data_IF_553053886310
#
_entry.id   IF_553053886310
#
_cell.length_a   1.000
_cell.length_b   1.000
_cell.length_c   1.000
_cell.angle_alpha   90.00
_cell.angle_beta   90.00
_cell.angle_gamma   90.00
#
_symmetry.space_group_name_H-M   'P 1'
#
loop_
_entity.id
_entity.type
_entity.pdbx_description
1 polymer ?
#
# COMPACT_ATOMS: atom_id res chain seq x y z
N UNK A 1 -24.93 -48.02 -10.09
CA UNK A 1 -25.89 -47.72 -8.94
C UNK A 1 -25.60 -46.02 -9.27
N UNK A 2 -26.38 -45.42 -9.91
CA UNK A 2 -25.98 -44.36 -9.80
C UNK A 2 -26.33 -43.30 -8.72
N UNK A 3 -24.92 -42.53 -8.35
CA UNK A 3 -24.90 -41.62 -6.86
C UNK A 3 -25.72 -40.46 -7.53
N UNK A 4 -26.22 -40.60 -8.73
CA UNK A 4 -26.59 -38.89 -9.74
C UNK A 4 -27.73 -38.34 -9.30
N UNK A 5 -28.84 -39.12 -8.60
CA UNK A 5 -30.29 -38.11 -8.50
C UNK A 5 -30.14 -37.86 -6.50
N UNK A 6 -29.33 -36.55 -6.51
CA UNK A 6 -29.28 -36.22 -5.18
C UNK A 6 -30.66 -35.23 -5.30
N UNK A 7 -31.42 -34.57 -4.00
CA UNK A 7 -32.40 -34.09 -4.82
C UNK A 7 -31.86 -32.37 -4.27
N UNK A 8 -32.38 -31.51 -5.31
CA UNK A 8 -31.86 -30.19 -5.49
C UNK A 8 -31.33 -29.64 -4.44
N UNK A 9 -31.90 -29.79 -2.73
CA UNK A 9 -31.34 -29.61 -1.75
C UNK A 9 -30.05 -29.82 -1.01
N UNK A 10 -30.28 -31.47 -1.38
CA UNK A 10 -28.78 -32.27 -0.95
C UNK A 10 -27.67 -31.70 -1.86
N UNK A 11 -27.79 -31.18 -3.40
CA UNK A 11 -26.74 -30.82 -4.19
C UNK A 11 -26.36 -29.47 -3.43
N UNK A 12 -27.80 -28.46 -3.34
CA UNK A 12 -27.10 -27.00 -2.70
C UNK A 12 -26.07 -27.09 -1.61
N UNK A 13 -26.40 -27.99 -0.65
CA UNK A 13 -26.07 -28.15 0.75
C UNK A 13 -24.54 -28.53 0.52
N UNK A 14 -24.10 -29.74 -0.59
CA UNK A 14 -23.08 -29.66 -0.84
C UNK A 14 -22.37 -28.81 -1.21
N UNK A 15 -22.94 -28.07 -2.23
CA UNK A 15 -21.72 -26.54 -2.98
C UNK A 15 -21.81 -25.86 -1.76
N UNK A 16 -22.64 -25.82 -1.22
CA UNK A 16 -22.54 -24.47 0.13
C UNK A 16 -21.30 -25.33 1.09
N UNK A 17 -21.26 -26.26 1.70
CA UNK A 17 -19.96 -27.34 2.16
C UNK A 17 -18.65 -27.21 1.68
N UNK A 18 -18.98 -27.19 -0.10
CA UNK A 18 -17.50 -27.52 -0.46
C UNK A 18 -17.22 -26.05 -0.84
N UNK A 19 -17.88 -24.87 -0.94
CA UNK A 19 -17.68 -23.64 -0.84
C UNK A 19 -17.02 -23.21 0.17
N UNK A 20 -17.45 -23.61 1.34
CA UNK A 20 -17.58 -23.03 2.99
C UNK A 20 -15.35 -24.11 3.28
N UNK A 21 -16.09 -25.12 2.67
CA UNK A 21 -13.96 -25.68 2.70
C UNK A 21 -13.37 -25.28 2.05
N UNK A 22 -13.51 -24.63 0.81
CA UNK A 22 -12.39 -24.01 0.09
C UNK A 22 -12.34 -22.75 0.38
N UNK A 23 -13.04 -21.64 1.62
CA UNK A 23 -12.85 -20.56 1.70
C UNK A 23 -11.95 -20.87 3.09
N UNK A 24 -12.70 -21.90 3.75
CA UNK A 24 -11.61 -22.25 5.09
C UNK A 24 -10.32 -22.72 4.70
N UNK A 25 -9.79 -23.21 3.88
CA UNK A 25 -8.71 -23.83 3.18
C UNK A 25 -8.02 -22.36 2.53
N UNK A 26 -8.59 -21.39 2.29
CA UNK A 26 -7.83 -20.72 1.37
C UNK A 26 -7.22 -19.62 2.82
N UNK A 27 -8.27 -19.11 3.56
CA UNK A 27 -7.73 -18.91 4.87
C UNK A 27 -6.86 -19.19 6.04
N UNK A 28 -6.49 -20.44 6.06
CA UNK A 28 -5.43 -21.08 6.20
C UNK A 28 -3.99 -21.53 5.49
N UNK A 29 -4.16 -21.29 3.80
CA UNK A 29 -2.76 -20.70 3.00
C UNK A 29 -3.01 -19.40 3.03
N UNK A 30 -3.57 -18.47 3.64
CA UNK A 30 -3.72 -16.84 3.63
C UNK A 30 -2.01 -16.30 3.47
N UNK A 31 -0.99 -16.69 3.98
CA UNK A 31 0.18 -16.07 3.79
C UNK A 31 0.74 -16.29 2.57
N UNK A 32 0.44 -17.89 2.29
CA UNK A 32 1.26 -18.47 1.14
C UNK A 32 0.42 -17.20 -0.27
N UNK A 33 -0.58 -17.15 -0.29
CA UNK A 33 -1.35 -16.48 -1.30
C UNK A 33 -1.03 -15.08 -0.81
N UNK A 34 -0.57 -14.26 -0.26
CA UNK A 34 -0.22 -12.76 0.32
C UNK A 34 1.72 -13.12 -0.53
N UNK A 35 2.04 -14.38 -0.30
CA UNK A 35 3.54 -14.53 -1.15
C UNK A 35 3.40 -14.66 -2.82
N UNK A 36 2.23 -15.25 -3.31
CA UNK A 36 2.28 -15.81 -4.44
C UNK A 36 2.10 -14.28 -5.13
N UNK A 37 1.17 -13.34 -4.54
CA UNK A 37 0.43 -12.23 -5.09
C UNK A 37 1.71 -11.19 -5.18
N UNK A 38 2.66 -11.23 -4.00
CA UNK A 38 3.89 -9.81 -4.04
C UNK A 38 4.84 -10.23 -5.28
N UNK A 39 4.96 -12.21 -5.18
CA UNK A 39 6.10 -12.31 -6.21
C UNK A 39 5.41 -12.01 -7.66
N UNK A 40 3.54 -12.15 -7.63
CA UNK A 40 3.88 -12.09 -9.17
C UNK A 40 4.34 -10.78 -9.49
N UNK A 41 3.76 -9.52 -8.83
CA UNK A 41 4.04 -7.74 -8.80
C UNK A 41 5.41 -7.41 -8.84
N UNK A 42 6.62 -8.74 -8.12
CA UNK A 42 7.97 -8.74 -8.12
C UNK A 42 8.16 -9.29 -9.48
N UNK A 43 7.63 -9.85 -10.35
CA UNK A 43 8.13 -10.71 -11.31
C UNK A 43 7.08 -9.62 -12.65
N UNK A 44 6.80 -8.73 -12.41
CA UNK A 44 5.91 -8.29 -13.61
C UNK A 44 6.98 -6.69 -13.58
N UNK A 45 7.29 -6.71 -12.58
CA UNK A 45 8.31 -5.06 -12.30
C UNK A 45 9.78 -5.43 -12.63
N UNK A 46 10.26 -6.45 -12.64
CA UNK A 46 11.79 -7.39 -12.50
C UNK A 46 11.80 -7.77 -14.44
N UNK A 47 10.16 -7.83 -14.99
CA UNK A 47 11.09 -8.30 -16.75
C UNK A 47 11.17 -7.44 -17.69
N UNK A 48 11.00 -6.15 -17.25
CA UNK A 48 11.98 -5.14 -17.95
C UNK A 48 13.55 -5.46 -17.68
N UNK A 49 13.74 -5.36 -17.01
CA UNK A 49 15.28 -6.00 -16.18
C UNK A 49 16.33 -7.02 -16.65
N UNK A 50 15.00 -8.33 -16.36
CA UNK A 50 15.26 -9.60 -17.11
C UNK A 50 15.88 -9.45 -18.40
N UNK A 51 14.35 -8.69 -19.28
CA UNK A 51 15.06 -8.82 -20.81
C UNK A 51 15.99 -8.10 -21.18
N UNK A 52 16.26 -7.10 -20.52
CA UNK A 52 17.49 -6.15 -20.59
C UNK A 52 18.52 -6.56 -20.72
N UNK A 53 18.87 -7.64 -19.67
CA UNK A 53 19.81 -8.73 -18.76
C UNK A 53 20.33 -9.75 -19.98
N UNK A 54 18.49 -10.47 -20.57
CA UNK A 54 18.86 -11.63 -21.14
C UNK A 54 19.03 -11.74 -23.08
N UNK A 55 18.09 -10.32 -23.23
CA UNK A 55 18.12 -10.21 -24.69
C UNK A 55 19.50 -9.32 -25.38
N UNK A 56 19.54 -7.96 -24.57
CA UNK A 56 20.55 -7.14 -25.15
C UNK A 56 21.84 -6.82 -24.17
N UNK A 57 22.17 -7.84 -23.35
CA UNK A 57 23.36 -8.21 -23.06
C UNK A 57 24.21 -8.93 -23.66
N UNK A 58 25.68 -9.23 -23.26
CA UNK A 58 26.20 -10.13 -23.87
C UNK A 58 26.09 -10.97 -22.92
N UNK A 59 25.92 -10.95 -21.76
CA UNK A 59 26.32 -11.67 -20.31
C UNK A 59 24.97 -12.59 -20.26
N UNK A 60 23.75 -12.11 -20.95
CA UNK A 60 22.62 -12.89 -21.05
C UNK A 60 22.58 -14.30 -21.84
N UNK A 61 23.44 -13.83 -22.55
CA UNK A 61 24.02 -14.70 -24.24
C UNK A 61 24.92 -16.21 -22.77
N UNK A 62 25.70 -15.36 -22.21
CA UNK A 62 26.36 -16.53 -21.48
C UNK A 62 26.05 -17.39 -20.14
N UNK A 63 25.13 -16.90 -19.72
CA UNK A 63 24.52 -17.28 -18.36
C UNK A 63 23.18 -18.01 -18.76
N UNK A 64 22.45 -17.63 -19.94
CA UNK A 64 21.07 -18.43 -20.11
C UNK A 64 20.23 -17.76 -19.54
N UNK A 65 19.03 -18.21 -19.30
CA UNK A 65 17.88 -17.98 -18.96
C UNK A 65 17.49 -17.95 -17.49
N UNK A 66 18.32 -19.02 -16.78
CA UNK A 66 18.31 -19.29 -15.12
C UNK A 66 19.32 -18.22 -14.34
N UNK A 67 20.81 -17.82 -15.48
CA UNK A 67 21.52 -16.95 -14.62
C UNK A 67 21.08 -15.51 -14.79
N UNK A 68 20.32 -15.43 -15.78
CA UNK A 68 19.46 -13.68 -16.75
C UNK A 68 18.68 -13.57 -15.06
N UNK A 69 17.89 -14.84 -14.74
CA UNK A 69 17.17 -14.45 -13.68
C UNK A 69 17.17 -14.83 -12.54
N UNK A 70 18.56 -15.29 -12.15
CA UNK A 70 18.87 -15.38 -10.65
C UNK A 70 19.91 -13.94 -10.89
N UNK A 71 20.10 -13.32 -11.89
CA UNK A 71 21.22 -12.04 -11.47
C UNK A 71 19.96 -11.24 -11.83
N UNK A 72 18.73 -10.65 -12.28
CA UNK A 72 17.71 -9.96 -12.07
C UNK A 72 17.37 -9.73 -10.39
N UNK A 73 16.78 -11.07 -10.09
CA UNK A 73 16.55 -11.18 -8.64
C UNK A 73 17.48 -11.11 -7.73
N UNK A 74 18.51 -11.23 -7.69
CA UNK A 74 20.07 -10.44 -7.29
C UNK A 74 20.01 -8.98 -7.06
N UNK A 75 19.68 -8.05 -8.57
CA UNK A 75 19.89 -6.94 -7.95
C UNK A 75 18.68 -6.47 -7.59
N UNK A 76 17.01 -6.82 -8.08
CA UNK A 76 15.84 -6.94 -6.87
C UNK A 76 16.34 -6.61 -5.72
N UNK A 77 16.62 -7.59 -4.95
CA UNK A 77 17.27 -7.86 -3.65
C UNK A 77 18.29 -6.83 -3.28
N UNK A 78 19.68 -6.72 -4.13
CA UNK A 78 20.62 -6.31 -3.37
C UNK A 78 19.55 -4.17 -3.25
N UNK A 79 19.17 -4.02 -4.63
CA UNK A 79 18.18 -2.57 -4.13
C UNK A 79 17.19 -2.63 -3.02
N UNK A 80 16.18 -3.82 -2.84
CA UNK A 80 15.72 -3.18 -1.38
C UNK A 80 16.43 -3.64 -0.52
N UNK A 81 17.40 -4.76 -0.42
CA UNK A 81 18.09 -4.67 1.16
C UNK A 81 19.06 -3.19 1.46
N UNK A 82 19.23 -2.65 0.01
CA UNK A 82 19.53 -1.00 0.12
C UNK A 82 18.79 -0.34 1.10
N UNK A 83 17.40 -0.76 0.38
CA UNK A 83 16.41 0.87 0.77
C UNK A 83 16.21 0.34 2.35
N UNK A 84 15.90 -1.15 2.57
CA UNK A 84 15.54 -1.15 4.21
C UNK A 84 16.83 -0.55 5.15
N UNK A 85 17.93 -0.83 4.50
CA UNK A 85 19.44 -1.03 5.46
C UNK A 85 19.78 0.79 5.76
N UNK A 86 18.81 1.32 4.63
CA UNK A 86 19.03 2.99 4.50
C UNK A 86 17.99 3.74 5.42
N UNK A 87 16.88 3.00 5.25
CA UNK A 87 15.45 3.45 5.19
C UNK A 87 15.30 3.57 6.99
N UNK A 88 15.46 1.96 6.69
CA UNK A 88 14.96 1.73 8.27
C UNK A 88 15.34 2.33 10.04
N UNK A 89 16.80 2.31 9.80
CA UNK A 89 17.40 3.35 10.54
C UNK A 89 17.50 4.63 11.16
N UNK A 90 16.74 5.56 9.97
CA UNK A 90 16.29 6.61 9.53
C UNK A 90 14.81 6.55 10.27
N UNK A 91 13.97 5.98 10.10
CA UNK A 91 12.49 5.61 10.51
C UNK A 91 12.94 5.35 12.33
N UNK A 92 13.78 4.54 12.65
CA UNK A 92 13.65 4.29 13.94
C UNK A 92 14.27 5.53 14.82
N UNK A 93 15.23 6.06 13.78
CA UNK A 93 15.69 7.40 15.00
C UNK A 93 14.70 8.81 14.47
N UNK A 94 14.01 8.60 13.76
CA UNK A 94 12.87 9.77 13.52
C UNK A 94 11.81 9.41 14.72
N UNK A 95 11.21 8.43 15.29
CA UNK A 95 10.79 8.08 15.88
C UNK A 95 11.04 8.06 17.40
N UNK A 96 12.81 7.79 17.51
CA UNK A 96 13.57 7.66 19.06
C UNK A 96 13.19 9.57 19.13
N UNK A 97 13.47 10.42 18.07
CA UNK A 97 13.14 11.99 17.95
C UNK A 97 12.10 12.48 19.17
N UNK A 98 10.58 11.32 18.32
CA UNK A 98 9.88 11.98 19.20
C UNK A 98 9.43 11.86 20.13
N UNK A 99 10.10 10.31 20.98
CA UNK A 99 10.10 10.63 22.32
C UNK A 99 10.61 11.56 23.32
N UNK A 100 11.47 12.17 22.22
CA UNK A 100 12.68 13.22 23.38
C UNK A 100 12.03 15.02 23.34
N UNK A 101 10.80 15.20 22.40
CA UNK A 101 9.83 16.22 22.41
C UNK A 101 9.15 16.36 23.71
N UNK A 102 8.83 17.30 24.40
CA UNK A 102 8.31 17.57 25.19
C UNK A 102 6.57 18.23 24.87
N UNK A 103 6.36 17.06 24.78
CA UNK A 103 4.63 17.23 24.01
C UNK A 103 3.82 18.26 24.58
N UNK A 104 3.83 18.38 25.81
CA UNK A 104 3.32 19.01 26.93
C UNK A 104 3.51 20.70 26.43
N UNK A 105 5.03 21.07 25.64
CA UNK A 105 5.20 22.62 25.67
C UNK A 105 4.27 22.82 24.37
N UNK A 106 4.44 21.62 23.36
CA UNK A 106 4.13 21.97 21.93
C UNK A 106 2.58 21.82 21.99
N UNK A 107 1.73 21.24 22.73
CA UNK A 107 0.75 20.78 23.20
C UNK A 107 0.08 22.32 23.47
N UNK A 108 0.12 22.87 24.50
CA UNK A 108 0.30 24.38 25.28
C UNK A 108 0.33 25.24 24.07
N UNK A 109 1.33 24.93 23.19
CA UNK A 109 1.36 26.33 22.26
C UNK A 109 0.30 26.10 21.36
N UNK A 110 0.02 24.72 20.96
CA UNK A 110 -1.11 24.73 19.87
C UNK A 110 -2.69 25.25 20.32
N UNK A 111 -3.08 24.66 21.51
CA UNK A 111 -4.20 24.85 22.60
C UNK A 111 -4.19 26.62 22.72
N UNK A 112 -3.11 27.06 22.94
CA UNK A 112 -3.38 28.98 22.44
C UNK A 112 -3.60 29.15 21.35
N UNK A 113 -3.08 28.72 20.47
CA UNK A 113 -3.35 29.32 19.10
C UNK A 113 -4.96 28.99 18.60
N UNK A 114 -5.11 28.02 19.02
CA UNK A 114 -6.54 27.36 18.60
C UNK A 114 -7.82 27.60 19.39
N UNK A 115 -7.50 28.13 20.98
CA UNK A 115 -8.28 29.15 21.61
C UNK A 115 -8.24 30.16 20.59
N UNK A 116 -7.11 31.15 20.81
CA UNK A 116 -7.24 32.53 19.74
C UNK A 116 -8.94 32.40 18.57
N UNK A 117 -8.26 31.03 17.54
CA UNK A 117 -8.79 30.89 16.49
C UNK A 117 -10.45 30.51 16.65
N UNK A 118 -10.56 30.05 17.44
CA UNK A 118 -12.17 29.42 18.12
C UNK A 118 -12.41 31.16 18.64
N UNK A 119 -11.85 32.28 19.48
CA UNK A 119 -12.64 33.19 19.93
C UNK A 119 -12.76 34.07 18.90
N UNK A 120 -11.74 34.08 17.48
CA UNK A 120 -12.49 34.90 16.29
C UNK A 120 -13.68 34.13 15.88
N UNK A 121 -13.83 33.00 15.76
CA UNK A 121 -14.64 32.14 15.03
C UNK A 121 -15.83 32.61 15.87
N UNK A 122 -16.04 32.48 17.37
CA UNK A 122 -17.18 32.72 18.27
C UNK A 122 -17.68 34.22 18.04
N UNK A 123 -16.71 35.13 18.06
CA UNK A 123 -16.84 36.38 17.40
C UNK A 123 -17.98 36.72 16.30
N UNK A 124 -17.36 35.54 15.00
CA UNK A 124 -18.06 35.69 14.01
C UNK A 124 -19.29 34.99 14.10
N UNK A 125 -19.93 34.66 15.39
CA UNK A 125 -21.26 33.78 15.64
C UNK A 125 -21.09 32.48 15.17
N UNK A 126 -19.74 31.93 14.87
CA UNK A 126 -19.50 30.42 14.84
C UNK A 126 -19.58 29.72 16.33
N UNK A 127 -20.49 28.83 16.87
CA UNK A 127 -20.02 27.85 17.67
C UNK A 127 -18.67 26.83 17.42
N UNK A 128 -17.58 27.22 17.91
CA UNK A 128 -16.68 26.29 17.61
C UNK A 128 -15.89 25.34 19.02
N UNK A 129 -17.23 25.58 20.13
CA UNK A 129 -16.47 24.96 21.42
C UNK A 129 -16.54 23.09 21.27
N UNK A 130 -17.90 22.86 20.19
CA UNK A 130 -17.56 21.07 20.43
C UNK A 130 -16.36 20.73 19.39
N UNK A 131 -16.37 20.99 18.50
CA UNK A 131 -14.61 21.12 17.83
C UNK A 131 -13.57 20.90 18.42
N UNK A 132 -13.35 22.41 19.48
CA UNK A 132 -12.15 22.10 20.11
C UNK A 132 -12.11 21.02 21.12
N UNK A 133 -12.84 20.65 22.12
CA UNK A 133 -13.19 19.69 22.81
C UNK A 133 -12.41 18.36 21.97
N UNK A 134 -13.33 17.82 20.84
CA UNK A 134 -12.49 16.54 19.72
C UNK A 134 -11.04 17.06 19.69
N UNK A 135 -10.58 18.34 18.82
CA UNK A 135 -9.50 18.27 18.93
C UNK A 135 -8.65 18.31 19.88
N UNK A 136 -8.54 18.67 20.80
CA UNK A 136 -8.34 18.57 21.96
C UNK A 136 -7.60 16.89 22.60
N UNK A 137 -9.15 16.21 22.62
CA UNK A 137 -9.35 14.95 22.88
C UNK A 137 -8.13 13.87 21.59
N UNK A 138 -8.51 14.88 20.60
CA UNK A 138 -7.19 13.94 19.23
C UNK A 138 -6.28 14.25 19.70
N UNK A 139 -5.65 15.56 19.84
CA UNK A 139 -4.14 15.80 20.34
C UNK A 139 -3.25 15.01 21.68
N UNK A 140 -4.51 14.72 22.51
CA UNK A 140 -4.42 13.57 24.07
C UNK A 140 -4.44 12.43 23.53
N UNK A 141 -4.88 11.68 22.22
CA UNK A 141 -4.99 10.65 22.14
C UNK A 141 -3.63 10.16 20.97
N UNK A 142 -3.30 11.16 20.50
CA UNK A 142 -1.96 11.23 19.72
C UNK A 142 -0.67 11.39 20.53
N UNK A 143 -1.01 12.11 21.50
CA UNK A 143 0.01 12.07 22.39
C UNK A 143 0.47 10.07 23.06
N UNK A 144 -0.20 9.52 22.91
CA UNK A 144 0.22 7.80 23.19
C UNK A 144 1.08 7.47 22.81
N UNK A 145 2.45 7.39 23.14
CA UNK A 145 3.51 7.12 21.89
C UNK A 145 3.26 6.01 22.33
N UNK A 146 2.99 5.23 23.23
CA UNK A 146 3.02 3.50 23.15
C UNK A 146 2.29 3.15 22.39
N UNK A 147 1.47 3.21 21.56
CA UNK A 147 0.50 2.99 20.19
C UNK A 147 1.68 2.75 19.53
N UNK A 148 2.41 3.77 19.05
CA UNK A 148 3.22 3.60 17.57
C UNK A 148 4.50 2.66 18.28
N UNK A 149 5.00 3.01 19.27
CA UNK A 149 5.95 2.05 19.91
C UNK A 149 5.28 0.68 19.67
N UNK A 150 4.39 -0.29 20.34
CA UNK A 150 3.34 -1.20 19.73
C UNK A 150 4.24 -1.77 18.87
N UNK A 151 3.40 -0.73 17.81
CA UNK A 151 3.47 -1.42 16.47
C UNK A 151 5.00 -1.20 15.18
N UNK A 152 5.85 -0.44 15.52
CA UNK A 152 7.36 -0.72 15.64
C UNK A 152 7.63 -1.92 16.70
N UNK A 153 7.58 -2.21 17.46
CA UNK A 153 7.51 -3.78 18.26
C UNK A 153 6.93 -4.59 17.84
N UNK A 154 5.95 -4.52 17.24
CA UNK A 154 5.08 -5.94 16.54
C UNK A 154 5.89 -6.47 15.14
N UNK A 155 6.53 -5.38 14.45
CA UNK A 155 7.15 -5.49 13.52
C UNK A 155 8.13 -6.17 13.36
N UNK A 156 9.01 -5.41 14.43
CA UNK A 156 10.49 -6.13 14.60
C UNK A 156 10.47 -7.62 15.73
N UNK A 157 9.35 -7.76 16.02
CA UNK A 157 8.96 -9.28 16.63
C UNK A 157 8.83 -9.92 15.91
N UNK A 158 8.56 -9.90 14.18
CA UNK A 158 7.89 -10.85 13.52
C UNK A 158 9.21 -11.17 12.73
N UNK A 159 10.39 -11.24 12.74
CA UNK A 159 11.53 -11.55 11.95
C UNK A 159 11.43 -13.03 11.82
N UNK A 160 11.18 -14.03 12.20
CA UNK A 160 10.88 -15.21 11.57
C UNK A 160 9.93 -15.74 10.44
N UNK A 161 9.13 -14.88 10.78
CA UNK A 161 7.87 -15.23 9.42
C UNK A 161 8.33 -14.39 8.17
N UNK A 162 9.12 -12.88 8.74
CA UNK A 162 9.69 -12.08 7.36
C UNK A 162 10.83 -13.11 6.73
N UNK A 163 11.80 -14.07 7.01
CA UNK A 163 12.39 -14.74 6.71
C UNK A 163 12.11 -16.37 5.83
N UNK A 164 11.06 -16.48 6.38
CA UNK A 164 10.25 -17.54 5.55
C UNK A 164 8.95 -16.87 4.05
N UNK A 165 9.12 -16.04 4.50
CA UNK A 165 8.17 -14.59 3.64
C UNK A 165 9.38 -14.35 2.40
N UNK A 166 10.11 -13.59 3.18
CA UNK A 166 11.35 -13.36 1.88
C UNK A 166 11.64 -14.37 0.55
N UNK A 167 12.26 -15.59 1.65
CA UNK A 167 12.69 -16.65 0.62
C UNK A 167 11.22 -17.37 -0.25
N UNK A 168 9.89 -17.39 0.27
CA UNK A 168 8.67 -17.62 -0.32
C UNK A 168 8.88 -16.58 -1.76
N UNK A 169 8.60 -15.55 -1.29
CA UNK A 169 8.46 -14.64 -2.25
C UNK A 169 9.66 -14.62 -3.60
N UNK A 170 11.15 -14.48 -2.76
CA UNK A 170 11.68 -14.74 -3.87
C UNK A 170 11.64 -16.03 -4.38
N UNK A 171 11.49 -17.19 -4.07
CA UNK A 171 11.57 -18.13 -4.89
C UNK A 171 10.50 -18.55 -6.41
N UNK A 172 9.27 -18.04 -5.96
CA UNK A 172 8.13 -17.68 -6.31
C UNK A 172 8.30 -16.57 -7.82
N UNK A 173 8.96 -15.43 -7.45
CA UNK A 173 9.61 -14.01 -7.76
C UNK A 173 10.20 -15.05 -9.23
N UNK A 174 11.22 -15.95 -8.63
CA UNK A 174 12.33 -16.46 -9.50
C UNK A 174 11.77 -17.26 -10.67
N UNK A 175 11.31 -17.95 -10.53
CA UNK A 175 10.54 -19.04 -11.60
C UNK A 175 9.24 -18.12 -12.18
N UNK A 176 8.56 -17.01 -11.88
CA UNK A 176 7.75 -16.33 -12.57
C UNK A 176 8.53 -15.71 -13.34
N UNK A 177 9.92 -14.89 -13.52
CA UNK A 177 10.49 -14.48 -13.84
C UNK A 177 11.01 -15.01 -15.25
N UNK A 178 11.91 -16.55 -14.83
CA UNK A 178 12.39 -17.03 -15.45
C UNK A 178 11.79 -18.19 -16.70
N UNK A 179 10.35 -18.74 -16.21
CA UNK A 179 9.49 -19.66 -16.88
C UNK A 179 8.01 -18.61 -17.15
N UNK A 180 7.66 -17.69 -18.01
CA UNK A 180 7.09 -17.31 -18.24
C UNK A 180 5.04 -17.53 -18.11
N UNK A 181 5.83 -19.03 -19.28
CA UNK A 181 4.21 -19.48 -18.96
C UNK A 181 3.93 -20.26 -17.87
N UNK A 182 4.65 -20.42 -16.80
CA UNK A 182 4.06 -21.29 -15.48
C UNK A 182 2.83 -20.86 -15.01
N UNK A 183 2.83 -19.36 -15.06
CA UNK A 183 1.56 -18.87 -14.57
C UNK A 183 -0.04 -19.05 -15.27
N UNK A 184 0.56 -19.05 -16.70
CA UNK A 184 -0.55 -19.31 -17.91
C UNK A 184 -0.68 -21.30 -17.79
N UNK A 185 0.14 -21.56 -17.69
CA UNK A 185 0.00 -23.23 -17.22
C UNK A 185 -0.88 -23.95 -16.51
N UNK A 186 -0.96 -22.89 -15.08
CA UNK A 186 -1.14 -23.24 -13.64
C UNK A 186 -2.76 -23.05 -13.94
N UNK A 187 -3.07 -21.32 -14.73
CA UNK A 187 -4.64 -21.02 -14.71
C UNK A 187 -4.98 -22.09 -15.45
N UNK A 188 -4.33 -22.56 -17.15
CA UNK A 188 -5.13 -23.91 -17.80
C UNK A 188 -5.64 -25.12 -16.73
N UNK A 189 -4.53 -25.38 -15.92
CA UNK A 189 -4.76 -26.77 -15.32
C UNK A 189 -6.13 -26.77 -14.99
N UNK A 190 -6.32 -25.70 -13.89
CA UNK A 190 -7.19 -25.59 -12.79
C UNK A 190 -8.56 -24.84 -13.64
N UNK A 191 -8.63 -24.55 -14.77
CA UNK A 191 -9.51 -23.97 -15.42
C UNK A 191 -10.10 -24.81 -16.37
N UNK A 192 -11.42 -25.26 -16.32
CA UNK A 192 -12.73 -26.55 -17.01
C UNK A 192 -11.98 -26.11 -17.96
N UNK A 193 -12.31 -27.41 -19.06
CA UNK A 193 -12.05 -26.91 -21.09
C UNK A 193 -12.65 -25.91 -21.89
N UNK A 194 -14.22 -26.02 -21.21
CA UNK A 194 -15.29 -25.40 -21.80
C UNK A 194 -14.74 -23.58 -21.40
N UNK A 195 -13.96 -23.36 -20.52
CA UNK A 195 -13.81 -21.71 -20.21
C UNK A 195 -12.64 -21.32 -20.46
N UNK A 196 -11.33 -22.56 -21.30
CA UNK A 196 -9.78 -22.00 -21.58
C UNK A 196 -9.70 -21.30 -22.68
N UNK A 197 -10.43 -21.49 -23.52
CA UNK A 197 -10.75 -20.25 -24.81
C UNK A 197 -10.84 -18.82 -24.33
N UNK A 198 -11.70 -18.46 -23.45
CA UNK A 198 -11.72 -17.37 -22.83
C UNK A 198 -11.29 -16.57 -22.07
N UNK A 199 -10.71 -17.51 -21.06
CA UNK A 199 -9.64 -17.12 -20.21
C UNK A 199 -8.33 -16.41 -21.22
N UNK A 200 -7.80 -17.15 -21.96
CA UNK A 200 -7.06 -16.95 -22.92
C UNK A 200 -7.64 -15.93 -23.78
N UNK A 201 -8.31 -15.25 -23.87
CA UNK A 201 -9.18 -14.11 -24.57
C UNK A 201 -8.96 -12.71 -23.45
N UNK A 202 -9.06 -12.87 -22.15
CA UNK A 202 -9.09 -11.71 -21.33
C UNK A 202 -7.50 -12.03 -20.31
N UNK A 203 -6.93 -12.76 -21.11
CA UNK A 203 -5.06 -12.68 -20.49
C UNK A 203 -4.84 -11.55 -20.84
N UNK A 204 -4.63 -10.86 -22.33
CA UNK A 204 -3.88 -9.41 -22.43
C UNK A 204 -4.35 -8.45 -21.67
N UNK A 205 -5.90 -8.65 -21.21
CA UNK A 205 -6.50 -7.28 -20.70
C UNK A 205 -6.03 -7.77 -18.87
N UNK A 206 -5.97 -9.22 -18.37
CA UNK A 206 -5.46 -8.97 -16.78
C UNK A 206 -3.87 -8.70 -16.96
N UNK A 207 -3.31 -9.24 -17.80
CA UNK A 207 -1.64 -8.54 -17.98
C UNK A 207 -1.37 -6.99 -18.12
N UNK A 208 -2.41 -6.71 -18.56
CA UNK A 208 -2.68 -4.83 -18.77
C UNK A 208 -3.00 -4.29 -17.47
N UNK A 209 -3.79 -5.04 -16.46
CA UNK A 209 -3.89 -4.20 -15.78
C UNK A 209 -3.04 -4.79 -14.23
N UNK A 210 -2.35 -5.54 -14.11
CA UNK A 210 -1.32 -5.89 -13.26
C UNK A 210 -0.27 -4.97 -13.77
N UNK A 211 0.33 -4.82 -14.93
CA UNK A 211 1.45 -4.04 -15.40
C UNK A 211 1.14 -2.58 -15.10
N UNK A 212 -0.15 -2.36 -15.47
CA UNK A 212 -0.25 -0.68 -15.41
C UNK A 212 -0.35 0.11 -13.73
N UNK A 213 -0.84 -1.06 -12.69
CA UNK A 213 -1.42 -1.36 -11.46
C UNK A 213 0.51 -0.76 -11.06
N UNK A 214 1.13 -1.82 -11.15
CA UNK A 214 2.74 -2.07 -10.49
C UNK A 214 3.23 -1.05 -11.28
N UNK A 215 3.41 -0.28 -12.30
CA UNK A 215 4.17 0.94 -12.73
C UNK A 215 3.16 2.17 -12.28
N UNK A 216 2.40 1.88 -11.98
CA UNK A 216 1.38 3.12 -11.36
C UNK A 216 1.78 3.79 -10.06
N UNK A 217 2.04 2.34 -9.00
CA UNK A 217 1.90 2.63 -8.08
C UNK A 217 3.64 3.38 -7.70
N UNK A 218 4.45 2.81 -8.65
CA UNK A 218 5.77 2.86 -8.43
C UNK A 218 5.83 4.49 -8.89
N UNK A 219 5.37 4.65 -9.44
CA UNK A 219 4.92 6.60 -10.33
C UNK A 219 4.72 7.28 -9.37
N UNK A 220 3.14 6.64 -8.42
CA UNK A 220 2.92 7.75 -7.37
C UNK A 220 3.53 7.90 -6.32
N UNK A 221 4.27 6.65 -5.79
CA UNK A 221 5.19 6.78 -4.48
C UNK A 221 6.29 7.21 -5.21
N UNK A 222 6.83 7.64 -6.09
CA UNK A 222 7.94 8.69 -6.01
C UNK A 222 7.60 9.83 -6.97
N UNK A 223 6.32 9.95 -7.06
CA UNK A 223 5.77 11.44 -7.10
C UNK A 223 5.23 11.84 -6.09
N UNK A 224 4.64 11.12 -4.70
CA UNK A 224 4.18 11.71 -3.57
C UNK A 224 5.71 12.42 -2.83
N UNK A 225 6.40 11.25 -2.77
CA UNK A 225 7.84 10.82 -2.03
C UNK A 225 8.89 12.74 -2.60
N UNK A 226 8.78 13.17 -3.96
CA UNK A 226 9.61 13.79 -4.77
C UNK A 226 8.31 15.42 -4.27
N UNK A 227 7.87 15.38 -4.04
CA UNK A 227 6.31 16.70 -3.89
C UNK A 227 6.67 16.56 -2.36
N UNK A 228 6.40 15.57 -1.47
CA UNK A 228 6.58 15.92 0.18
C UNK A 228 7.96 16.12 0.54
N UNK A 229 9.15 15.91 0.36
CA UNK A 229 10.59 15.97 0.38
C UNK A 229 11.07 17.39 -0.10
N UNK A 230 10.10 17.88 -1.10
CA UNK A 230 10.52 19.12 -1.41
C UNK A 230 9.69 20.29 -0.44
N UNK A 231 8.58 20.18 -0.26
CA UNK A 231 7.61 20.66 0.15
C UNK A 231 8.16 20.71 1.30
N UNK A 232 7.94 20.15 2.52
CA UNK A 232 8.70 20.33 3.77
C UNK A 232 10.35 20.58 4.02
N UNK A 233 11.14 20.19 3.32
CA UNK A 233 12.86 20.93 2.76
C UNK A 233 12.38 22.20 2.40
N UNK A 234 11.36 22.89 2.15
CA UNK A 234 11.17 24.32 1.80
C UNK A 234 10.48 24.80 2.96
N UNK A 235 10.06 24.29 3.56
CA UNK A 235 9.41 24.43 5.49
C UNK A 235 10.50 24.95 6.28
N UNK A 236 11.31 23.73 6.18
CA UNK A 236 12.61 24.11 7.43
C UNK A 236 12.82 22.68 7.93
N UNK A 237 11.67 21.36 7.64
CA UNK A 237 11.57 20.18 8.32
C UNK A 237 13.40 19.67 8.22
N UNK A 238 13.83 19.36 9.27
CA UNK A 238 15.28 18.79 8.82
C UNK A 238 15.35 17.45 8.47
N UNK A 239 14.11 16.57 9.24
CA UNK A 239 13.65 15.02 8.84
C UNK A 239 13.02 14.95 7.16
N UNK A 240 12.81 15.79 6.55
CA UNK A 240 12.04 15.93 5.35
C UNK A 240 11.83 14.79 4.20
N UNK A 241 13.26 14.32 4.22
CA UNK A 241 12.73 13.11 2.80
C UNK A 241 12.68 11.66 4.09
N UNK A 242 12.71 11.31 4.87
CA UNK A 242 12.25 10.19 5.78
C UNK A 242 10.79 10.45 5.76
N UNK A 243 10.67 11.57 6.63
CA UNK A 243 9.08 11.87 6.76
C UNK A 243 7.88 11.66 5.48
N UNK A 244 8.56 12.21 3.79
CA UNK A 244 7.86 12.50 2.78
C UNK A 244 8.21 10.68 2.78
N UNK A 245 8.98 10.18 2.68
CA UNK A 245 8.78 8.30 2.13
C UNK A 245 8.43 7.80 3.16
N UNK A 246 8.52 7.73 4.35
CA UNK A 246 7.47 7.21 5.35
C UNK A 246 5.79 7.53 4.83
N UNK A 247 5.74 9.02 4.60
CA UNK A 247 4.04 9.11 4.01
C UNK A 247 4.01 8.60 2.88
N UNK A 248 4.37 8.41 1.23
CA UNK A 248 4.78 7.77 0.25
C UNK A 248 4.29 6.15 0.44
N UNK A 249 5.08 5.60 1.31
CA UNK A 249 4.62 4.47 1.59
C UNK A 249 3.49 4.07 2.06
N UNK A 250 2.84 5.09 3.22
CA UNK A 250 1.98 4.64 3.81
C UNK A 250 0.88 4.59 2.69
N UNK A 251 0.76 5.64 1.56
CA UNK A 251 0.08 6.10 0.76
C UNK A 251 -0.26 4.59 -0.19
N UNK A 252 0.61 3.78 -0.21
CA UNK A 252 0.22 2.33 -0.74
C UNK A 252 -1.42 2.01 -0.68
N UNK A 253 -1.55 2.12 0.74
CA UNK A 253 -2.90 1.79 1.43
C UNK A 253 -4.06 2.70 0.82
N UNK A 254 -4.57 2.40 -0.37
CA UNK A 254 -5.62 3.37 -0.56
C UNK A 254 -6.46 3.90 0.84
N UNK A 255 -7.18 4.87 0.99
CA UNK A 255 -7.94 5.40 1.92
C UNK A 255 -7.32 6.11 3.27
N UNK A 256 -6.63 4.83 3.91
CA UNK A 256 -6.57 4.85 5.31
C UNK A 256 -4.40 5.70 5.02
N UNK A 257 -4.11 5.07 4.40
CA UNK A 257 -2.37 5.57 4.15
C UNK A 257 -2.52 7.14 4.06
N UNK A 258 -3.30 7.79 2.84
CA UNK A 258 -2.96 9.63 3.07
C UNK A 258 -3.34 9.91 4.41
N UNK A 259 -4.25 9.55 5.41
CA UNK A 259 -5.00 10.00 6.18
C UNK A 259 -4.01 9.71 7.62
N UNK A 260 -3.12 8.23 7.32
CA UNK A 260 -1.94 8.17 8.27
C UNK A 260 -0.45 9.06 8.37
N UNK A 261 -0.34 8.76 6.84
CA UNK A 261 1.11 9.59 6.18
C UNK A 261 0.72 10.86 6.03
N UNK A 262 -0.37 11.81 6.20
CA UNK A 262 -0.25 13.03 6.73
C UNK A 262 -0.45 13.54 8.59
N UNK A 263 -0.96 12.34 8.93
CA UNK A 263 -0.94 12.92 10.50
C UNK A 263 0.20 12.40 10.79
N UNK A 264 0.98 11.32 10.62
CA UNK A 264 2.26 11.23 11.35
C UNK A 264 3.21 12.30 10.67
N UNK A 265 3.45 12.79 9.21
CA UNK A 265 4.24 13.69 8.64
C UNK A 265 4.11 15.33 9.39
N UNK A 266 2.80 15.47 9.83
CA UNK A 266 2.31 17.08 9.88
C UNK A 266 2.96 16.67 11.72
N UNK A 267 2.68 15.73 12.19
CA UNK A 267 3.35 16.30 13.65
C UNK A 267 4.55 15.39 14.02
N UNK A 268 5.03 14.94 13.31
CA UNK A 268 6.58 14.61 13.24
C UNK A 268 7.11 15.72 12.38
N UNK A 269 6.82 16.29 11.58
CA UNK A 269 7.24 17.80 10.94
C UNK A 269 7.20 18.98 12.13
N UNK A 270 6.02 19.39 12.56
CA UNK A 270 5.95 20.06 13.46
C UNK A 270 7.10 19.82 14.91
N UNK A 271 7.20 18.72 14.94
CA UNK A 271 7.89 18.37 16.53
C UNK A 271 9.45 18.62 15.81
N UNK A 272 9.67 17.95 14.55
CA UNK A 272 11.21 18.89 14.15
C UNK A 272 11.53 20.17 13.90
N UNK A 273 10.63 21.37 13.23
CA UNK A 273 10.39 22.60 13.63
C UNK A 273 10.71 23.04 14.73
N UNK A 274 9.42 22.72 16.01
CA UNK A 274 10.41 22.96 17.35
C UNK A 274 11.15 22.84 17.90
N UNK A 275 11.73 21.93 17.71
CA UNK A 275 13.37 21.48 18.38
C UNK A 275 14.17 22.32 17.48
N UNK A 276 13.92 22.47 16.37
CA UNK A 276 14.80 23.65 15.54
C UNK A 276 14.58 25.12 16.14
N UNK A 277 13.79 25.47 16.59
CA UNK A 277 13.55 26.54 17.28
C UNK A 277 14.20 26.48 18.83
N UNK A 278 14.21 25.44 19.71
CA UNK A 278 14.50 25.23 20.84
C UNK A 278 15.93 24.78 20.90
N UNK A 279 16.66 24.24 19.51
CA UNK A 279 18.13 23.84 19.68
C UNK A 279 18.81 26.17 19.43
N UNK A 280 18.08 26.28 18.33
CA UNK A 280 18.35 28.13 18.04
C UNK A 280 17.47 28.49 18.20
N UNK A 281 17.72 29.73 19.11
CA UNK A 281 16.21 30.76 19.91
C UNK A 281 16.42 31.73 18.50
N UNK A 282 17.78 32.17 17.45
CA UNK A 282 17.62 32.96 16.68
C UNK A 282 17.06 32.51 15.43
N UNK A 283 16.54 31.20 15.53
CA UNK A 283 15.83 31.09 14.44
C UNK A 283 14.23 31.18 14.98
N UNK A 284 13.77 32.63 14.20
CA UNK A 284 12.09 32.89 14.56
C UNK A 284 11.10 32.06 13.90
N UNK A 285 11.13 30.51 14.73
CA UNK A 285 10.51 29.06 14.42
C UNK A 285 8.81 29.68 14.95
N UNK A 286 7.92 29.96 13.67
CA UNK A 286 6.65 30.27 13.89
C UNK A 286 5.83 29.03 13.61
N UNK A 287 5.75 28.35 14.55
CA UNK A 287 4.65 26.86 14.96
C UNK A 287 3.45 26.77 14.31
N UNK A 288 2.69 27.83 14.33
CA UNK A 288 1.76 28.23 13.52
C UNK A 288 1.78 28.54 12.32
N UNK A 289 2.64 28.92 11.69
CA UNK A 289 2.77 28.65 10.04
C UNK A 289 3.31 27.83 9.81
N UNK A 290 3.88 27.41 10.49
CA UNK A 290 4.79 25.40 10.14
C UNK A 290 3.44 24.65 9.77
N UNK A 291 2.64 24.81 10.86
CA UNK A 291 1.11 23.96 10.99
C UNK A 291 0.77 24.09 9.80
N UNK A 292 0.15 24.95 9.15
CA UNK A 292 -0.82 25.72 8.17
C UNK A 292 0.37 25.43 6.94
N UNK A 293 1.49 25.63 7.08
CA UNK A 293 2.20 25.33 5.65
C UNK A 293 2.02 23.43 5.25
N UNK A 294 2.42 23.18 6.62
CA UNK A 294 2.31 21.13 6.21
C UNK A 294 0.84 21.07 6.23
N UNK A 295 -0.33 21.03 6.68
CA UNK A 295 -2.10 21.13 6.44
C UNK A 295 -1.44 21.26 5.11
N UNK A 296 -0.92 22.66 4.88
CA UNK A 296 -1.69 22.83 2.70
C UNK A 296 -0.56 21.84 2.11
N UNK A 297 0.28 21.49 2.50
CA UNK A 297 1.34 20.50 1.51
C UNK A 297 0.56 19.63 1.44
N UNK A 298 0.34 18.69 2.41
CA UNK A 298 -0.56 17.44 2.47
C UNK A 298 -1.44 17.45 1.74
N UNK A 299 -2.34 18.57 1.51
CA UNK A 299 -3.97 19.13 1.03
C UNK A 299 -3.64 18.64 -0.36
N UNK A 300 -2.49 19.68 -0.79
CA UNK A 300 -2.07 19.70 -2.20
C UNK A 300 -2.01 18.28 -2.63
N UNK A 301 -0.39 17.74 -1.75
CA UNK A 301 0.02 16.80 -2.70
C UNK A 301 -1.31 15.31 -2.38
N UNK A 302 -2.14 16.01 -1.85
CA UNK A 302 -3.44 14.75 -1.44
C UNK A 302 -4.65 15.15 -2.68
N UNK A 303 -4.61 16.55 -3.10
CA UNK A 303 -5.68 16.58 -4.30
C UNK A 303 -4.91 15.88 -5.10
N UNK A 304 -3.53 16.59 -5.70
CA UNK A 304 -2.70 16.10 -6.72
C UNK A 304 -3.15 14.52 -6.70
N UNK A 305 -2.74 13.33 -5.90
CA UNK A 305 -2.67 12.20 -5.53
C UNK A 305 -4.07 12.12 -6.13
N UNK A 306 -5.17 12.47 -5.95
CA UNK A 306 -6.86 12.09 -6.00
C UNK A 306 -7.30 12.50 -7.24
N UNK A 307 -6.87 13.68 -8.29
CA UNK A 307 -7.10 13.93 -9.50
C UNK A 307 -6.17 13.62 -10.68
N UNK A 308 -5.08 13.21 -10.30
CA UNK A 308 -3.63 12.97 -11.12
C UNK A 308 -3.56 11.48 -11.18
N UNK A 309 -2.88 11.23 -9.98
CA UNK A 309 -2.11 9.82 -9.62
C UNK A 309 -3.52 8.72 -9.58
N UNK A 310 -4.30 8.50 -8.77
CA UNK A 310 -5.20 7.84 -8.72
C UNK A 310 -5.92 7.34 -9.94
N UNK A 311 -6.75 8.50 -10.62
CA UNK A 311 -7.31 8.27 -11.70
C UNK A 311 -6.38 7.23 -13.17
N UNK A 312 -5.06 8.04 -13.21
CA UNK A 312 -4.15 7.36 -13.91
C UNK A 312 -3.78 5.69 -13.26
N UNK A 313 -4.38 5.66 -12.40
CA UNK A 313 -3.85 4.09 -12.05
C UNK A 313 -5.00 3.37 -12.09
N UNK A 314 -6.03 3.94 -11.77
CA UNK A 314 -7.60 3.13 -11.32
C UNK A 314 -8.44 3.32 -13.03
N UNK A 315 -8.25 4.48 -13.65
CA UNK A 315 -8.71 4.78 -15.01
C UNK A 315 -10.05 3.71 -16.04
N UNK A 316 -9.46 2.43 -15.92
CA UNK A 316 -9.91 1.77 -17.02
C UNK A 316 -9.93 0.45 -16.80
N UNK A 317 -9.88 0.15 -15.18
CA UNK A 317 -10.03 -1.28 -14.49
C UNK A 317 -11.27 -1.41 -13.79
N UNK A 318 -12.04 -0.46 -13.25
CA UNK A 318 -12.93 -0.62 -12.60
C UNK A 318 -13.79 0.87 -12.40
N UNK A 319 -15.18 0.45 -13.77
CA UNK A 319 -16.32 1.11 -13.12
C UNK A 319 -16.70 1.07 -12.00
N UNK A 320 -16.31 0.58 -10.57
CA UNK A 320 -16.85 -0.14 -9.22
C UNK A 320 -17.05 1.50 -8.63
N UNK A 321 -18.45 1.82 -7.57
CA UNK A 321 -18.48 2.55 -6.78
C UNK A 321 -16.87 2.52 -5.53
N UNK A 322 -16.54 3.83 -5.06
CA UNK A 322 -15.58 4.10 -4.13
C UNK A 322 -16.22 3.36 -3.20
N UNK A 323 -17.57 2.98 -2.20
CA UNK A 323 -17.68 1.94 -1.10
C UNK A 323 -17.53 0.25 -1.31
N UNK A 324 -17.59 0.06 -3.05
CA UNK A 324 -17.27 -1.53 -3.31
C UNK A 324 -15.40 -1.52 -3.05
N UNK A 325 -15.08 -0.59 -3.42
CA UNK A 325 -13.44 -0.47 -3.03
C UNK A 325 -12.99 -0.65 -1.66
N UNK A 326 -13.62 0.10 -1.20
CA UNK A 326 -13.72 0.50 0.53
C UNK A 326 -13.92 -1.07 1.27
N UNK A 327 -14.99 -2.08 0.47
CA UNK A 327 -15.32 -3.02 1.09
C UNK A 327 -14.34 -3.96 1.07
N UNK A 328 -13.81 -3.53 -0.41
CA UNK A 328 -12.75 -4.81 -0.90
C UNK A 328 -11.45 -5.23 -0.09
N UNK A 329 -10.74 -3.59 -0.17
CA UNK A 329 -9.64 -3.31 0.85
C UNK A 329 -10.03 -3.66 2.24
N UNK A 330 -10.86 -3.45 2.73
CA UNK A 330 -11.34 -4.25 4.64
C UNK A 330 -10.95 -5.74 4.31
N UNK A 331 -12.24 -6.17 3.56
CA UNK A 331 -12.07 -7.86 3.47
C UNK A 331 -10.19 -8.03 2.84
N UNK A 332 -9.67 -7.64 2.11
CA UNK A 332 -8.61 -7.98 1.63
C UNK A 332 -7.29 -7.61 2.73
N UNK A 333 -7.63 -6.83 3.45
CA UNK A 333 -6.73 -6.39 4.61
C UNK A 333 -7.15 -7.15 6.11
N UNK A 334 -8.04 -7.72 5.90
CA UNK A 334 -8.66 -8.32 7.24
C UNK A 334 -7.88 -10.12 6.95
N UNK A 335 -8.07 -10.40 5.52
CA UNK A 335 -7.14 -12.14 5.31
C UNK A 335 -6.18 -11.76 4.95
N UNK A 336 -5.33 -11.10 4.09
CA UNK A 336 -3.81 -10.82 3.61
C UNK A 336 -2.92 -9.49 4.43
N UNK A 337 -3.69 -9.04 5.12
CA UNK A 337 -3.36 -8.07 6.00
C UNK A 337 -2.87 -6.58 5.21
N UNK A 338 -1.68 -6.16 5.40
CA UNK A 338 -1.23 -4.34 4.74
C UNK A 338 -1.03 -5.29 3.08
N UNK A 339 -0.52 -6.02 2.79
CA UNK A 339 -0.16 -6.87 1.49
C UNK A 339 -1.51 -6.95 0.71
N UNK A 340 -2.61 -7.31 1.53
CA UNK A 340 -3.89 -7.54 1.21
C UNK A 340 -4.78 -6.12 0.84
N UNK A 341 -4.21 -4.96 1.21
CA UNK A 341 -5.13 -3.93 1.75
C UNK A 341 -4.39 -3.07 -0.51
N UNK A 342 -3.01 -3.21 -0.29
CA UNK A 342 -2.26 -2.43 -1.36
C UNK A 342 -2.73 -3.62 -2.51
N UNK A 343 -2.99 -4.79 -2.88
CA UNK A 343 -3.13 -5.13 -4.44
C UNK A 343 -4.53 -5.53 -4.00
N UNK A 344 -5.40 -5.03 -3.32
CA UNK A 344 -6.85 -5.71 -3.19
C UNK A 344 -7.77 -5.25 -4.52
N UNK A 345 -7.18 -3.69 -5.03
CA UNK A 345 -7.64 -3.10 -6.36
C UNK A 345 -7.67 -3.85 -7.33
N UNK A 346 -6.43 -4.10 -7.56
CA UNK A 346 -5.89 -4.84 -9.18
C UNK A 346 -6.60 -6.88 -8.74
N UNK A 347 -6.63 -7.11 -7.86
CA UNK A 347 -7.19 -8.52 -7.41
C UNK A 347 -8.58 -8.15 -8.00
N UNK A 348 -9.24 -7.41 -7.70
CA UNK A 348 -11.23 -6.96 -7.57
C UNK A 348 -10.87 -6.75 -9.25
N UNK A 349 -10.47 -6.30 -10.10
CA UNK A 349 -10.60 -5.88 -11.38
C UNK A 349 -10.08 -6.98 -12.16
N UNK A 350 -9.37 -7.45 -11.67
CA UNK A 350 -9.61 -9.27 -12.11
C UNK A 350 -10.56 -9.90 -12.20
N UNK A 351 -10.94 -10.04 -10.82
CA UNK A 351 -12.27 -10.67 -10.23
C UNK A 351 -13.19 -10.20 -11.41
N UNK A 352 -13.23 -9.35 -11.14
CA UNK A 352 -14.57 -8.21 -11.92
C UNK A 352 -14.72 -8.89 -13.65
N UNK A 353 -13.06 -8.61 -14.36
CA UNK A 353 -13.19 -8.89 -15.86
C UNK A 353 -13.60 -10.48 -16.12
N UNK A 354 -13.20 -11.89 -15.21
CA UNK A 354 -13.12 -12.92 -15.12
C UNK A 354 -14.94 -12.98 -14.85
N UNK A 355 -15.45 -12.37 -13.81
CA UNK A 355 -16.96 -12.60 -14.27
C UNK A 355 -17.50 -12.15 -14.48
N UNK A 356 -17.31 -10.89 -15.40
CA UNK A 356 -18.19 -10.71 -16.30
C UNK A 356 -18.21 -11.67 -17.52
N UNK A 357 -16.76 -11.83 -18.14
CA UNK A 357 -16.74 -12.65 -19.07
C UNK A 357 -17.56 -14.16 -19.06
N UNK A 358 -18.00 -14.65 -17.64
CA UNK A 358 -18.76 -15.78 -17.53
C UNK A 358 -20.11 -15.50 -17.32
N UNK A 359 -20.33 -14.18 -17.20
CA UNK A 359 -21.68 -13.92 -17.03
C UNK A 359 -22.13 -13.73 -18.46
N UNK A 360 -21.69 -12.74 -19.41
CA UNK A 360 -22.26 -12.57 -20.97
C UNK A 360 -22.69 -13.44 -21.52
N UNK A 361 -22.04 -15.13 -21.04
CA UNK A 361 -22.00 -16.04 -21.69
C UNK A 361 -23.12 -17.05 -21.12
N UNK A 362 -23.38 -16.81 -20.19
CA UNK A 362 -24.75 -17.36 -18.99
C UNK A 362 -25.60 -16.83 -20.23
N UNK A 363 -25.74 -15.53 -20.13
CA UNK A 363 -26.48 -15.01 -21.19
C UNK A 363 -26.95 -15.16 -22.36
N UNK A 364 -25.60 -15.65 -23.29
CA UNK A 364 -25.68 -15.72 -25.09
C UNK A 364 -25.96 -17.16 -24.70
N UNK A 365 -26.07 -18.22 -24.08
CA UNK A 365 -26.52 -19.93 -23.72
C UNK A 365 -27.86 -19.71 -23.23
N UNK A 366 -28.96 -18.87 -22.90
CA UNK A 366 -30.01 -19.05 -22.93
C UNK A 366 -30.85 -18.17 -23.94
#
# INVERSE_FOLDING_TARGET
MSLFQLQPITKSILQILGISLIIYALYLIQGVVAYAIIALYISVLGRPLYKLIQDKSPIGKIIGRTGSATLTMLVIGAAFTFLISWFVPLIIEEFSFLRSIRYDKLISTLEQEVTQITTLLTSLGIDSQPELERINQSLQGIASVEAISGAVQSILGSVGNVIIGLFSITFISFFLIREQHLAHSFIDYITPKTYRSKLSAIRPQIKRIVTRYSFGILLQITAIFTLLSIGMSLIGVEGAIVLALTAAIFNLIPYLGPIIGATLGILLGLGQLYAAGVADPTLDVDLVRGLYLLVGLFAVVQLLDNILFQPFIFSNSVGAHPLEIFIVISIAGTLLGIAGMIFAVPAYSIIRVVMNTVRDELNQGS
#
